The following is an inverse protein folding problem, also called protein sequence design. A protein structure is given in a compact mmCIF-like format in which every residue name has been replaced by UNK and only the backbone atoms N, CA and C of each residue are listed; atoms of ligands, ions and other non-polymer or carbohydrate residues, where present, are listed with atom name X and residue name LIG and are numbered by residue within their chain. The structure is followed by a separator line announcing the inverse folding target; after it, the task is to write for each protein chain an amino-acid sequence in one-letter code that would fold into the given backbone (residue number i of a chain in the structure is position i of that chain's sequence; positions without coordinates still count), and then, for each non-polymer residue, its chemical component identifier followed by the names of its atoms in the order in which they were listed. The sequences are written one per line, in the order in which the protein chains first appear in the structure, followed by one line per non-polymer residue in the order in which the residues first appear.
data_IF_011752287213
#
_entry.id   IF_011752287213
#
_cell.length_a   1.000
_cell.length_b   1.000
_cell.length_c   1.000
_cell.angle_alpha   90.00
_cell.angle_beta   90.00
_cell.angle_gamma   90.00
#
_symmetry.space_group_name_H-M   'P 1'
#
loop_
_entity.id
_entity.type
_entity.pdbx_description
1 polymer ?
#
# COMPACT_ATOMS: atom_id res chain seq x y z
N UNK A 1 11.31 12.29 -17.14
CA UNK A 1 12.15 10.89 -18.07
C UNK A 1 11.08 9.79 -17.20
N UNK A 2 10.01 9.52 -16.69
CA UNK A 2 8.76 9.06 -17.03
C UNK A 2 9.10 7.73 -16.43
N UNK A 3 9.68 7.52 -15.28
CA UNK A 3 9.25 6.46 -13.83
C UNK A 3 9.05 6.71 -12.84
N UNK A 4 7.89 7.18 -12.38
CA UNK A 4 7.10 6.97 -10.84
C UNK A 4 7.15 5.71 -10.68
N UNK A 5 8.15 5.05 -10.21
CA UNK A 5 7.30 3.66 -9.84
C UNK A 5 6.49 3.07 -8.90
N UNK A 6 5.45 3.04 -9.49
CA UNK A 6 4.29 2.58 -8.85
C UNK A 6 4.46 1.68 -7.79
N UNK A 7 4.18 1.35 -6.51
CA UNK A 7 3.86 -0.05 -5.92
C UNK A 7 2.38 -0.46 -6.24
N UNK A 8 2.53 -1.88 -6.64
CA UNK A 8 1.05 -2.51 -6.81
C UNK A 8 1.80 -4.05 -6.20
N UNK A 9 0.13 -4.77 -5.46
CA UNK A 9 0.20 -5.86 -5.36
C UNK A 9 0.19 -7.11 -6.33
N UNK A 10 0.64 -7.87 -6.61
CA UNK A 10 0.73 -8.87 -7.35
C UNK A 10 -0.03 -9.90 -7.31
N UNK A 11 -0.98 -10.42 -8.34
CA UNK A 11 -1.94 -12.08 -8.00
C UNK A 11 -2.92 -11.00 -7.29
N UNK A 12 -3.18 -9.69 -7.26
CA UNK A 12 -4.80 -9.57 -6.39
C UNK A 12 -6.25 -9.34 -7.44
N UNK A 13 -5.73 -10.21 -8.35
CA UNK A 13 -6.61 -10.43 -8.88
C UNK A 13 -7.60 -11.55 -8.72
N UNK A 14 -7.09 -11.87 -7.87
CA UNK A 14 -7.46 -13.86 -7.39
C UNK A 14 -8.28 -13.26 -6.00
N UNK A 15 -8.08 -12.24 -5.82
CA UNK A 15 -8.48 -11.58 -4.13
C UNK A 15 -9.25 -9.69 -4.25
N UNK A 16 -10.37 -10.20 -4.93
CA UNK A 16 -11.54 -8.66 -5.58
C UNK A 16 -11.74 -8.07 -3.75
N UNK A 17 -11.96 -8.78 -2.96
CA UNK A 17 -12.46 -8.12 -1.88
C UNK A 17 -11.38 -7.54 -1.12
N UNK A 18 -9.86 -7.80 -1.26
CA UNK A 18 -8.59 -7.67 -0.64
C UNK A 18 -8.65 -5.95 0.28
N UNK A 19 -8.76 -6.03 1.16
CA UNK A 19 -8.05 -4.83 2.25
C UNK A 19 -6.90 -4.12 2.01
N UNK A 20 -5.97 -3.44 2.02
CA UNK A 20 -5.02 -2.81 1.54
C UNK A 20 -4.75 -2.10 2.05
N UNK A 21 -4.16 -1.58 3.02
CA UNK A 21 -3.64 -0.19 4.28
C UNK A 21 -2.40 -0.18 4.35
N UNK A 22 -1.56 1.29 3.60
CA UNK A 22 -0.42 1.56 3.62
C UNK A 22 -0.35 3.02 4.66
N UNK A 23 1.07 2.61 5.53
CA UNK A 23 1.66 3.45 6.43
C UNK A 23 2.39 4.12 6.07
N UNK A 24 3.15 5.06 6.64
CA UNK A 24 4.64 5.57 6.81
C UNK A 24 5.06 5.15 8.32
N UNK A 25 6.32 5.69 8.28
CA UNK A 25 7.22 5.67 9.30
C UNK A 25 7.15 5.62 10.40
N UNK A 26 5.91 6.99 10.89
CA UNK A 26 5.20 7.35 12.17
C UNK A 26 4.22 6.34 12.30
N UNK A 27 3.53 5.61 11.54
CA UNK A 27 2.34 4.69 11.77
C UNK A 27 0.79 5.72 11.23
N UNK A 28 1.49 6.84 10.47
CA UNK A 28 0.13 7.26 9.91
C UNK A 28 -0.54 6.79 8.75
N UNK A 29 -1.99 6.21 8.91
CA UNK A 29 -2.61 5.80 7.18
C UNK A 29 -2.41 6.71 6.05
N UNK A 30 -1.35 6.57 5.29
CA UNK A 30 -1.35 7.28 4.27
C UNK A 30 -2.61 6.69 2.68
N UNK A 31 -2.46 5.29 2.54
CA UNK A 31 -3.17 5.18 2.01
C UNK A 31 -4.37 3.46 2.26
N UNK A 32 -5.09 3.72 2.14
CA UNK A 32 -5.88 2.39 1.63
C UNK A 32 -7.08 2.29 0.34
N UNK A 33 -7.73 1.23 0.26
CA UNK A 33 -8.33 0.65 -0.72
C UNK A 33 -8.65 -0.43 -1.24
N UNK A 34 -10.10 -1.09 -1.57
CA UNK A 34 -9.92 -2.34 -1.70
C UNK A 34 -10.28 -3.39 -2.86
N UNK A 35 -9.52 -4.06 -3.46
CA UNK A 35 -9.27 -4.94 -4.44
C UNK A 35 -8.55 -4.30 -5.35
N UNK A 36 -8.14 -4.15 -6.40
CA UNK A 36 -6.80 -3.58 -7.16
C UNK A 36 -6.65 -2.59 -6.93
N UNK A 37 -5.71 -1.99 -6.83
CA UNK A 37 -4.63 -0.20 -6.68
C UNK A 37 -3.19 -0.25 -6.50
N UNK A 38 -3.05 0.90 -6.54
CA UNK A 38 -1.54 1.12 -6.68
C UNK A 38 -1.41 2.33 -5.89
N UNK A 39 0.15 2.81 -5.24
CA UNK A 39 0.32 4.14 -4.73
C UNK A 39 1.50 4.52 -5.19
N UNK A 40 2.05 5.18 -5.33
CA UNK A 40 2.73 5.98 -6.55
C UNK A 40 4.12 6.91 -5.44
N UNK A 41 3.59 6.81 -4.00
CA UNK A 41 4.61 7.19 -3.19
C UNK A 41 4.46 8.89 -2.57
N UNK A 42 2.62 8.93 -3.01
CA UNK A 42 2.19 10.23 -2.61
C UNK A 42 1.22 9.93 -1.57
N UNK A 43 1.12 11.33 -0.55
CA UNK A 43 0.02 11.77 0.28
C UNK A 43 -0.24 12.75 0.14
N UNK A 44 -1.84 13.14 0.42
CA UNK A 44 -2.20 14.39 -0.36
C UNK A 44 -1.73 14.68 -1.30
N UNK A 45 -1.08 14.45 -2.63
CA UNK A 45 -0.25 15.21 -4.00
C UNK A 45 0.70 15.80 -3.09
N UNK A 46 1.32 15.64 -1.80
CA UNK A 46 2.66 15.48 -1.82
C UNK A 46 3.61 14.37 -2.13
N UNK A 47 4.86 14.46 -2.49
CA UNK A 47 5.56 13.36 -2.39
C UNK A 47 6.06 13.22 -1.01
N UNK A 48 6.02 11.88 -0.71
CA UNK A 48 7.00 11.36 0.19
C UNK A 48 8.42 11.39 0.57
N UNK A 49 9.50 11.36 1.37
CA UNK A 49 10.15 11.35 1.87
C UNK A 49 10.62 10.31 0.94
N UNK A 50 11.77 9.84 0.95
CA UNK A 50 12.46 8.27 1.26
C UNK A 50 12.94 7.90 2.29
N UNK A 51 12.20 6.82 2.23
CA UNK A 51 12.61 5.73 3.33
C UNK A 51 11.41 4.71 3.53
N UNK A 52 11.19 3.71 5.04
CA UNK A 52 10.54 2.97 4.66
C UNK A 52 8.95 2.96 5.13
N UNK A 53 8.03 2.22 4.54
CA UNK A 53 6.67 2.12 4.51
C UNK A 53 6.08 0.73 4.69
N UNK A 54 5.10 0.80 5.15
CA UNK A 54 4.44 -0.37 5.99
C UNK A 54 3.08 -0.77 4.83
N UNK A 55 2.75 -1.74 4.96
CA UNK A 55 1.54 -2.07 4.34
C UNK A 55 1.14 -3.38 5.27
N UNK A 56 -0.53 -3.61 5.50
CA UNK A 56 -1.10 -4.18 6.02
C UNK A 56 -2.35 -5.05 4.85
N UNK A 57 -2.23 -6.18 4.45
CA UNK A 57 -3.04 -7.02 3.68
C UNK A 57 -4.52 -7.94 4.79
N UNK A 58 -5.64 -7.42 4.33
CA UNK A 58 -6.80 -8.43 4.75
C UNK A 58 -7.29 -9.26 3.35
N UNK A 59 -7.30 -10.13 3.10
CA UNK A 59 -7.72 -11.33 1.83
C UNK A 59 -9.22 -11.31 1.49
N UNK A 60 -9.85 -11.00 2.69
CA UNK A 60 -11.35 -11.61 2.56
C UNK A 60 -11.85 -9.27 2.79
N UNK A 61 -11.59 -8.76 3.60
CA UNK A 61 -11.84 -7.77 3.32
C UNK A 61 -11.90 -7.32 4.95
N UNK A 62 -12.61 -6.09 5.63
CA UNK A 62 -11.83 -5.68 6.84
C UNK A 62 -12.19 -6.42 7.97
N UNK A 63 -13.19 -7.51 8.29
CA UNK A 63 -13.62 -8.09 8.50
C UNK A 63 -12.98 -9.83 8.45
N UNK A 64 -11.57 -9.92 7.73
CA UNK A 64 -10.47 -11.16 7.70
C UNK A 64 -9.86 -10.79 8.97
N UNK A 65 -9.78 -11.85 9.83
CA UNK A 65 -8.91 -11.84 11.17
C UNK A 65 -7.49 -11.86 11.16
N UNK A 66 -7.22 -12.65 9.24
CA UNK A 66 -5.95 -12.78 8.98
C UNK A 66 -5.31 -11.61 8.18
N UNK A 67 -3.99 -11.15 8.88
CA UNK A 67 -3.30 -9.84 8.28
C UNK A 67 -1.63 -10.49 8.21
N UNK A 68 -1.59 -9.64 6.56
CA UNK A 68 -0.15 -9.98 6.03
C UNK A 68 0.44 -8.89 6.04
N UNK A 69 1.62 -8.86 6.72
CA UNK A 69 2.50 -7.18 6.98
C UNK A 69 3.82 -7.70 6.15
N UNK A 70 4.14 -6.28 5.60
CA UNK A 70 5.31 -6.67 5.02
C UNK A 70 5.45 -4.70 5.30
N UNK A 71 6.72 -4.35 4.05
CA UNK A 71 7.32 -2.95 4.38
C UNK A 71 7.97 -3.22 2.76
N UNK A 72 8.01 -1.81 2.23
CA UNK A 72 8.68 -1.27 1.29
C UNK A 72 9.93 -0.51 1.42
N UNK A 73 10.65 0.08 0.72
CA UNK A 73 11.69 1.09 0.86
C UNK A 73 11.56 1.76 -0.19
N UNK A 74 10.94 3.32 -0.45
CA UNK A 74 10.73 3.95 -1.53
C UNK A 74 12.45 5.42 -1.98
N UNK A 75 12.67 5.46 -2.65
CA UNK A 75 13.58 6.17 -3.11
C UNK A 75 13.41 7.38 -4.13
N UNK A 76 13.54 8.89 -3.55
CA UNK A 76 13.38 9.43 -4.25
C UNK A 76 14.21 10.96 -4.66
#
# INVERSE_FOLDING_TARGET
DGNRDTWVIGNSEGFPNMLVTIFDRYGRQIKQYIGIGEWDGTYKKEDLPTGDYWYIIKLNGPNDDREFVGHMTVYR
#
